data_IF_492864330264
#
_entry.id   IF_492864330264
#
_cell.length_a   1.000
_cell.length_b   1.000
_cell.length_c   1.000
_cell.angle_alpha   90.00
_cell.angle_beta   90.00
_cell.angle_gamma   90.00
#
_symmetry.space_group_name_H-M   'P 1'
#
loop_
_entity.id
_entity.type
_entity.pdbx_description
1 polymer ?
#
# COMPACT_ATOMS: atom_id res chain seq x y z
N UNK A 1 55.52 -5.22 -2.86
CA UNK A 1 55.22 -5.45 -2.11
C UNK A 1 55.99 -6.58 -1.34
N UNK A 2 56.25 -6.58 0.19
CA UNK A 2 56.79 -6.71 0.70
C UNK A 2 55.79 -8.33 1.51
N UNK A 3 56.48 -9.72 1.84
CA UNK A 3 55.37 -10.12 2.56
C UNK A 3 53.99 -10.10 3.68
N UNK A 4 54.64 -8.73 4.34
CA UNK A 4 54.07 -8.87 5.31
C UNK A 4 52.36 -7.56 4.48
N UNK A 5 53.08 -7.07 3.95
CA UNK A 5 51.80 -6.12 3.02
C UNK A 5 50.98 -6.89 2.58
N UNK A 6 51.62 -7.87 2.14
CA UNK A 6 50.51 -9.32 1.08
C UNK A 6 49.35 -9.66 2.22
N UNK A 7 49.97 -10.04 3.16
CA UNK A 7 48.99 -10.51 4.55
C UNK A 7 48.39 -9.61 4.53
N UNK A 8 48.24 -8.30 5.36
CA UNK A 8 47.98 -7.06 5.43
C UNK A 8 46.50 -6.99 4.49
N UNK A 9 47.03 -7.35 2.86
CA UNK A 9 46.20 -6.94 1.79
C UNK A 9 45.11 -8.10 1.66
N UNK A 10 45.80 -8.75 1.90
CA UNK A 10 44.32 -10.56 1.88
C UNK A 10 43.30 -10.28 3.17
N UNK A 11 43.92 -9.70 4.58
CA UNK A 11 43.01 -9.58 5.22
C UNK A 11 42.20 -8.55 5.49
N UNK A 12 42.72 -7.35 4.67
CA UNK A 12 42.08 -6.03 5.19
C UNK A 12 40.55 -6.59 3.20
N UNK A 13 41.14 -7.28 2.41
CA UNK A 13 40.12 -7.42 1.12
C UNK A 13 38.59 -8.27 2.32
N UNK A 14 39.14 -9.07 3.10
CA UNK A 14 38.13 -10.00 3.71
C UNK A 14 37.02 -9.05 4.69
N UNK A 15 37.74 -8.27 5.04
CA UNK A 15 37.15 -6.62 6.03
C UNK A 15 35.98 -6.52 5.27
N UNK A 16 36.89 -5.92 3.84
CA UNK A 16 35.89 -4.68 3.04
C UNK A 16 34.64 -5.93 2.16
N UNK A 17 35.11 -7.37 2.39
CA UNK A 17 33.77 -7.73 1.54
C UNK A 17 32.68 -8.06 2.52
N UNK A 18 33.10 -8.04 3.86
CA UNK A 18 32.25 -8.37 5.11
C UNK A 18 31.65 -6.75 5.26
N UNK A 19 32.37 -5.94 5.16
CA UNK A 19 31.91 -4.50 5.48
C UNK A 19 30.96 -3.94 4.26
N UNK A 20 31.33 -4.21 2.90
CA UNK A 20 30.11 -4.12 1.93
C UNK A 20 28.53 -4.93 2.19
N UNK A 21 29.12 -5.82 2.33
CA UNK A 21 27.68 -7.38 3.24
C UNK A 21 26.98 -6.37 3.91
N UNK A 22 27.86 -6.01 4.98
CA UNK A 22 26.83 -5.40 5.91
C UNK A 22 26.06 -4.25 5.94
N UNK A 23 26.80 -3.22 5.09
CA UNK A 23 26.22 -1.85 4.83
C UNK A 23 24.68 -2.04 3.33
N UNK A 24 25.33 -2.97 2.95
CA UNK A 24 24.62 -3.74 2.02
C UNK A 24 23.38 -4.53 2.78
N UNK A 25 22.82 -4.71 3.68
CA UNK A 25 21.72 -5.16 5.04
C UNK A 25 21.81 -4.05 5.09
N UNK A 26 22.50 -3.14 5.98
CA UNK A 26 21.70 -1.88 6.43
C UNK A 26 20.90 -1.07 5.58
N UNK A 27 21.61 -0.72 4.33
CA UNK A 27 20.65 0.16 3.30
C UNK A 27 19.71 -0.79 2.74
N UNK A 28 19.52 -1.77 1.87
CA UNK A 28 18.17 -2.59 1.14
C UNK A 28 17.49 -3.31 2.59
N UNK A 29 17.77 -3.19 3.56
CA UNK A 29 16.72 -3.47 4.25
C UNK A 29 15.79 -2.68 5.76
N UNK A 30 15.31 -1.35 4.87
CA UNK A 30 14.73 -0.58 5.12
C UNK A 30 13.42 -0.64 4.20
N UNK A 31 12.15 -0.01 4.48
CA UNK A 31 11.17 -0.17 3.59
C UNK A 31 10.87 0.90 2.40
N UNK A 32 11.79 1.64 2.33
CA UNK A 32 12.01 2.75 1.34
C UNK A 32 13.29 2.42 0.24
N UNK A 33 14.21 1.55 0.65
CA UNK A 33 15.08 0.74 -0.03
C UNK A 33 14.99 -0.44 -0.73
N UNK A 34 14.03 -0.98 -0.15
CA UNK A 34 13.88 -2.51 0.38
C UNK A 34 13.38 -3.27 -1.57
N UNK A 35 14.16 -3.56 -2.63
CA UNK A 35 13.50 -3.82 -3.52
C UNK A 35 13.37 -5.51 -3.58
N UNK A 36 12.38 -6.94 -4.62
CA UNK A 36 12.44 -7.91 -4.72
C UNK A 36 12.66 -8.30 -3.70
N UNK A 37 13.04 -9.32 -3.49
CA UNK A 37 13.00 -10.36 -2.20
C UNK A 37 12.71 -10.14 -0.96
N UNK A 38 13.60 -8.93 -0.78
CA UNK A 38 13.65 -7.90 0.74
C UNK A 38 12.80 -7.57 0.72
N UNK A 39 11.53 -6.99 -0.35
CA UNK A 39 10.88 -6.35 -0.11
C UNK A 39 9.24 -7.13 -0.04
N UNK A 40 9.47 -8.73 -0.23
CA UNK A 40 8.65 -9.25 -0.61
C UNK A 40 8.75 -10.34 1.60
N UNK A 41 9.75 -10.04 1.87
CA UNK A 41 9.94 -10.65 3.22
C UNK A 41 8.93 -9.64 4.25
N UNK A 42 9.04 -7.96 3.87
CA UNK A 42 8.40 -7.48 4.74
C UNK A 42 6.40 -7.71 4.14
N UNK A 43 6.29 -7.76 3.25
CA UNK A 43 4.89 -8.51 2.93
C UNK A 43 4.47 -9.81 3.37
N UNK A 44 5.25 -10.58 4.06
CA UNK A 44 4.98 -11.73 4.49
C UNK A 44 4.88 -11.32 5.92
N UNK A 45 5.46 -10.50 6.66
CA UNK A 45 5.76 -9.91 8.09
C UNK A 45 4.42 -9.35 8.04
N UNK A 46 3.90 -8.50 7.02
CA UNK A 46 2.92 -7.49 7.63
C UNK A 46 1.64 -8.53 6.89
N UNK A 47 1.88 -9.85 6.29
CA UNK A 47 0.38 -10.04 5.89
C UNK A 47 -0.55 -10.23 4.37
N UNK A 48 0.35 -9.12 3.19
CA UNK A 48 0.30 -9.00 2.04
C UNK A 48 1.57 -9.57 1.16
N UNK A 49 0.77 -10.31 0.01
CA UNK A 49 1.80 -10.99 -0.83
C UNK A 49 1.81 -9.82 -1.69
N UNK A 50 2.61 -10.31 -2.74
CA UNK A 50 3.65 -9.73 -3.82
C UNK A 50 2.56 -10.34 -5.10
N UNK A 51 1.39 -9.28 -5.46
CA UNK A 51 0.19 -10.11 -6.24
C UNK A 51 1.29 -9.55 -8.09
N UNK A 52 0.74 -8.79 -8.67
CA UNK A 52 1.79 -8.29 -9.89
C UNK A 52 2.15 -7.28 -10.35
N UNK A 53 2.05 -6.40 -8.68
CA UNK A 53 2.66 -4.65 -8.67
C UNK A 53 3.86 -4.87 -8.83
N UNK A 54 4.59 -3.98 -9.24
CA UNK A 54 6.22 -3.22 -9.28
C UNK A 54 6.39 -2.61 -7.99
N UNK A 55 7.46 -3.30 -7.22
CA UNK A 55 8.09 -2.85 -6.01
C UNK A 55 7.74 -1.17 -5.55
N UNK A 56 7.43 -0.20 -6.10
CA UNK A 56 6.72 0.97 -6.20
C UNK A 56 5.34 1.21 -5.83
N UNK A 57 4.20 0.72 -6.03
CA UNK A 57 3.09 0.34 -6.34
C UNK A 57 3.27 -0.87 -4.95
N UNK A 58 3.92 -1.87 -5.00
CA UNK A 58 3.70 -2.29 -3.69
C UNK A 58 4.32 -2.05 -2.43
N UNK A 59 5.00 -1.14 -2.36
CA UNK A 59 5.62 -0.32 -1.25
C UNK A 59 4.69 0.26 -0.85
N UNK A 60 3.60 1.10 -1.34
CA UNK A 60 2.32 2.10 -1.08
C UNK A 60 0.86 1.08 -0.47
N UNK A 61 1.14 0.19 -1.27
CA UNK A 61 0.54 -0.92 -0.37
C UNK A 61 0.79 -1.59 1.07
N UNK A 62 2.46 -1.92 1.35
CA UNK A 62 2.60 -2.28 2.02
C UNK A 62 2.94 -1.15 3.00
N UNK A 63 2.48 0.32 3.03
CA UNK A 63 2.53 0.98 4.20
C UNK A 63 1.32 1.31 4.79
N UNK A 64 0.35 1.17 3.35
CA UNK A 64 -1.05 1.06 3.93
C UNK A 64 -1.35 -0.21 4.82
N UNK A 65 -0.90 -1.45 4.99
CA UNK A 65 -1.38 -2.64 5.36
C UNK A 65 -0.59 -2.70 6.64
N UNK A 66 0.37 -2.17 6.71
CA UNK A 66 1.03 -1.48 8.26
C UNK A 66 -0.01 -1.05 9.04
N UNK A 67 -0.26 0.19 8.29
CA UNK A 67 -1.18 1.26 8.75
C UNK A 67 -2.75 0.85 9.59
N UNK A 68 -3.08 -0.70 8.35
CA UNK A 68 -4.22 -1.10 9.24
C UNK A 68 -4.02 -2.28 9.93
N UNK A 69 -2.98 -2.56 9.80
CA UNK A 69 -2.43 -3.84 10.98
C UNK A 69 -2.58 -3.10 12.07
N UNK A 70 -1.88 -1.39 12.24
CA UNK A 70 -1.85 -0.56 13.61
C UNK A 70 -3.53 -0.20 13.62
N UNK A 71 -4.32 0.02 13.37
CA UNK A 71 -5.51 0.27 12.81
C UNK A 71 -6.54 -0.30 14.26
N UNK A 72 -6.71 1.09 15.04
CA UNK A 72 -8.03 0.53 16.12
C UNK A 72 -9.14 0.09 15.59
N UNK A 73 -9.31 0.80 14.26
CA UNK A 73 -10.51 0.67 13.62
C UNK A 73 -11.41 1.81 13.71
N UNK A 74 -11.44 3.14 14.23
CA UNK A 74 -11.62 4.20 14.17
C UNK A 74 -11.76 4.90 12.95
N UNK A 75 -12.52 5.70 12.84
CA UNK A 75 -13.47 6.18 11.35
C UNK A 75 -12.02 7.17 10.79
N UNK A 76 -11.72 7.74 11.39
CA UNK A 76 -10.12 8.88 11.32
C UNK A 76 -9.04 7.49 10.86
N UNK A 77 -8.91 6.64 11.12
CA UNK A 77 -7.86 5.72 11.00
C UNK A 77 -7.81 5.07 9.96
N UNK A 78 -9.37 4.63 9.29
CA UNK A 78 -9.84 3.83 7.74
C UNK A 78 -9.80 5.44 7.01
N UNK A 79 -9.97 6.32 7.57
CA UNK A 79 -9.56 7.11 5.99
C UNK A 79 -8.37 7.20 5.93
N UNK A 80 -7.09 7.58 6.91
CA UNK A 80 -5.85 7.52 6.43
C UNK A 80 -5.11 6.18 5.77
N UNK A 81 -6.11 5.39 6.16
CA UNK A 81 -5.40 4.26 5.15
C UNK A 81 -6.38 4.31 3.72
N UNK A 82 -7.32 4.66 3.49
CA UNK A 82 -7.26 4.87 2.28
C UNK A 82 -7.05 6.13 1.62
N UNK A 83 -6.44 7.12 1.89
CA UNK A 83 -5.52 8.13 1.86
C UNK A 83 -3.98 7.31 1.29
N UNK A 84 -3.69 7.00 2.14
CA UNK A 84 -2.33 5.93 1.87
C UNK A 84 -2.66 4.84 0.95
N UNK A 85 -3.41 4.57 0.56
CA UNK A 85 -3.69 2.81 -0.37
C UNK A 85 -3.78 3.86 -2.02
N UNK A 86 -4.61 4.68 -1.47
CA UNK A 86 -5.49 5.30 -2.91
C UNK A 86 -4.85 6.27 -3.44
N UNK A 87 -3.82 7.42 -2.73
CA UNK A 87 -3.31 8.48 -2.95
C UNK A 87 -4.59 9.48 -2.19
N UNK A 88 -3.78 10.75 -2.20
CA UNK A 88 -4.42 11.79 -2.18
C UNK A 88 -5.59 12.91 -2.82
N UNK A 89 -5.23 12.08 -4.61
CA UNK A 89 -5.89 13.00 -5.46
C UNK A 89 -7.55 12.34 -5.43
N UNK A 90 -8.19 11.34 -4.67
CA UNK A 90 -8.92 10.60 -4.16
C UNK A 90 -9.72 11.63 -3.33
N UNK A 91 -10.27 12.46 -3.77
CA UNK A 91 -11.37 13.33 -2.26
C UNK A 91 -12.25 12.03 -1.35
N UNK A 92 -12.69 12.13 -0.95
CA UNK A 92 -13.32 11.13 0.07
C UNK A 92 -14.05 11.68 0.96
N UNK A 93 -14.96 11.74 1.06
CA UNK A 93 -15.99 12.29 2.67
C UNK A 93 -16.57 11.04 3.17
N UNK A 94 -16.56 10.98 4.61
CA UNK A 94 -17.00 10.18 5.50
C UNK A 94 -18.36 10.83 6.28
N UNK A 95 -19.26 9.44 6.82
CA UNK A 95 -20.78 10.12 7.26
C UNK A 95 -20.87 9.22 8.46
N UNK A 96 -20.63 9.68 9.59
CA UNK A 96 -21.37 8.16 10.44
C UNK A 96 -22.91 8.40 10.67
N UNK A 97 -23.03 7.21 10.40
CA UNK A 97 -24.57 6.37 10.49
C UNK A 97 -24.73 6.42 12.37
N UNK A 98 -26.36 5.97 12.37
CA UNK A 98 -26.43 6.20 13.82
C UNK A 98 -26.19 4.95 14.53
N UNK A 99 -26.22 3.97 14.30
CA UNK A 99 -26.35 2.43 14.15
C UNK A 99 -24.78 2.00 13.81
N UNK A 100 -23.34 1.88 15.03
CA UNK A 100 -22.45 1.68 14.35
C UNK A 100 -22.22 0.90 12.93
N UNK A 101 -22.45 2.10 12.29
CA UNK A 101 -22.38 2.13 10.78
C UNK A 101 -21.70 3.63 10.12
N UNK A 102 -20.70 3.21 9.16
CA UNK A 102 -20.33 4.44 8.51
C UNK A 102 -19.98 4.27 6.85
N UNK A 103 -20.43 5.26 6.49
CA UNK A 103 -20.33 6.09 4.69
C UNK A 103 -19.43 6.04 4.47
N UNK A 104 -18.36 6.26 3.71
CA UNK A 104 -17.40 6.60 2.54
C UNK A 104 -17.95 6.86 1.26
N UNK A 105 -17.83 8.11 1.19
CA UNK A 105 -18.38 8.70 -0.89
C UNK A 105 -17.42 8.88 -0.93
N UNK A 106 -16.52 8.59 -2.38
CA UNK A 106 -16.12 9.00 -3.40
C UNK A 106 -16.39 10.38 -4.27
N UNK A 107 -15.60 11.14 -3.99
CA UNK A 107 -16.09 12.14 -4.61
C UNK A 107 -15.71 12.37 -6.16
N UNK A 108 -15.09 11.75 -6.68
CA UNK A 108 -14.18 11.69 -8.16
C UNK A 108 -15.07 9.94 -8.85
N UNK A 109 -14.60 10.20 -9.88
CA UNK A 109 -15.48 8.81 -10.67
C UNK A 109 -13.90 8.05 -10.53
N UNK A 110 -14.27 6.59 -10.40
CA UNK A 110 -13.40 5.62 -9.87
C UNK A 110 -13.63 4.03 -10.77
N UNK A 111 -12.34 3.62 -11.45
CA UNK A 111 -12.88 2.09 -11.89
C UNK A 111 -13.30 1.28 -10.82
N UNK A 112 -14.11 0.59 -11.66
CA UNK A 112 -14.89 -0.72 -10.48
C UNK A 112 -13.96 -1.40 -9.55
N UNK A 113 -12.81 -1.82 -10.61
CA UNK A 113 -11.80 -2.63 -9.69
C UNK A 113 -11.19 -1.63 -8.70
N UNK A 114 -10.96 -0.21 -8.95
CA UNK A 114 -10.08 0.25 -7.71
C UNK A 114 -11.39 0.36 -6.49
N UNK A 115 -12.91 0.54 -6.81
CA UNK A 115 -13.81 0.78 -6.00
C UNK A 115 -13.84 -1.26 -4.98
N UNK A 116 -14.06 -1.60 -5.80
CA UNK A 116 -13.58 -3.12 -5.13
C UNK A 116 -12.00 -3.49 -4.20
N UNK A 117 -11.37 -2.56 -4.47
CA UNK A 117 -9.82 -2.99 -3.57
C UNK A 117 -10.11 -2.33 -2.55
N UNK A 118 -10.51 -0.73 -2.56
CA UNK A 118 -11.18 0.32 -1.48
C UNK A 118 -12.21 -0.87 -0.52
N UNK A 119 -13.17 -1.44 -0.94
CA UNK A 119 -14.18 -2.08 -0.49
C UNK A 119 -13.73 -3.23 0.55
N UNK A 120 -12.71 -3.93 0.12
CA UNK A 120 -11.96 -5.01 0.87
C UNK A 120 -10.69 -4.35 1.81
N UNK A 121 -10.01 -3.51 1.37
CA UNK A 121 -9.61 -2.15 2.99
C UNK A 121 -10.44 -1.94 3.99
N UNK A 122 -11.40 -1.27 3.78
CA UNK A 122 -12.64 -0.84 4.51
C UNK A 122 -12.85 -2.17 5.36
N UNK A 123 -13.18 -3.17 4.72
CA UNK A 123 -13.92 -4.44 5.15
C UNK A 123 -12.73 -4.98 6.31
N UNK A 124 -11.44 -5.07 5.87
CA UNK A 124 -10.59 -5.77 6.53
C UNK A 124 -10.04 -4.27 7.80
N UNK A 125 -10.48 -3.20 7.48
CA UNK A 125 -9.81 -2.51 8.58
C UNK A 125 -11.06 -1.92 9.63
N UNK A 126 -12.10 -1.65 9.11
CA UNK A 126 -13.47 -1.42 10.16
C UNK A 126 -13.04 -2.28 11.45
N UNK A 127 -13.48 -1.98 12.62
CA UNK A 127 -13.89 -3.33 13.90
C UNK A 127 -15.02 -4.02 13.19
N UNK A 128 -14.81 -5.09 14.05
CA UNK A 128 -16.02 -6.46 14.05
C UNK A 128 -17.25 -5.58 14.19
N UNK A 129 -18.78 -6.14 13.40
CA UNK A 129 -19.62 -5.67 13.81
C UNK A 129 -20.78 -4.26 13.85
N UNK A 130 -19.13 -3.18 12.93
CA UNK A 130 -19.75 -2.30 12.12
C UNK A 130 -19.85 -2.34 10.53
N UNK A 131 -20.64 -1.60 10.43
CA UNK A 131 -21.45 -1.80 9.14
C UNK A 131 -20.72 -0.43 8.18
N UNK A 132 -19.84 -1.20 7.18
CA UNK A 132 -19.61 0.04 6.57
C UNK A 132 -20.31 0.15 4.85
N UNK A 133 -20.24 1.32 4.34
CA UNK A 133 -21.01 1.56 3.22
C UNK A 133 -19.82 2.06 2.39
N UNK A 134 -19.35 1.87 1.13
CA UNK A 134 -18.78 2.36 0.28
C UNK A 134 -19.63 3.01 -1.37
N UNK A 135 -19.98 4.21 -1.13
CA UNK A 135 -20.20 5.10 -2.54
C UNK A 135 -19.42 5.76 -3.40
N UNK A 136 -19.16 5.11 -4.57
CA UNK A 136 -18.43 5.77 -5.72
C UNK A 136 -19.27 6.09 -7.00
N UNK A 137 -19.15 7.05 -8.12
CA UNK A 137 -19.67 6.53 -9.53
C UNK A 137 -18.58 5.93 -10.75
N UNK A 138 -18.56 5.49 -11.27
CA UNK A 138 -17.52 5.25 -12.52
C UNK A 138 -18.10 5.74 -13.81
N UNK A 139 -16.77 6.68 -14.53
CA UNK A 139 -16.72 7.40 -15.26
C UNK A 139 -17.66 6.93 -16.59
N UNK A 140 -17.77 6.15 -16.33
CA UNK A 140 -18.34 5.68 -17.65
C UNK A 140 -20.36 5.61 -17.72
N UNK A 141 -21.05 6.38 -18.43
CA UNK A 141 -22.55 7.11 -18.63
C UNK A 141 -22.81 5.38 -18.79
N UNK A 142 -23.90 4.91 -17.39
CA UNK A 142 -24.64 3.77 -17.31
C UNK A 142 -25.69 3.93 -18.29
N UNK A 143 -26.06 5.42 -18.30
CA UNK A 143 -27.35 6.00 -18.59
C UNK A 143 -26.78 7.03 -19.88
N UNK A 144 -26.70 6.42 -20.80
CA UNK A 144 -26.62 7.63 -22.03
C UNK A 144 -27.64 7.14 -23.43
N UNK A 145 -28.77 7.85 -23.58
CA UNK A 145 -29.56 7.61 -24.29
C UNK A 145 -28.68 7.92 -25.58
N UNK A 146 -28.41 7.06 -26.74
CA UNK A 146 -28.04 6.68 -27.69
C UNK A 146 -29.18 7.71 -28.90
N UNK A 147 -29.00 8.99 -28.69
CA UNK A 147 -29.60 10.05 -29.15
C UNK A 147 -29.32 10.10 -30.80
N UNK A 148 -30.17 8.87 -31.41
CA UNK A 148 -30.03 8.56 -32.91
C UNK A 148 -31.11 9.72 -32.94
N UNK A 149 -31.03 10.79 -33.52
CA UNK A 149 -31.58 11.73 -33.93
C UNK A 149 -32.47 11.65 -35.09
N UNK A 150 -33.53 10.93 -35.06
CA UNK A 150 -34.67 10.79 -35.97
C UNK A 150 -35.49 11.87 -35.70
N UNK A 151 -35.39 12.49 -37.27
CA UNK A 151 -36.43 13.55 -37.99
C UNK A 151 -35.90 15.01 -37.96
#
# INVERSE_FOLDING_TARGET
>A
MNNTEKLAAALVAQVQDLDDAAMDVFTNFTLDNATGINLDVFGVIVGRERSSANDDAYRDALRGQIRLNRSSGTIEDILEVLTLVFGASVPMALTEGTIAEFEVDVLTSITPDKALRMAIAVGRGKAAGIKANLQFFDATPTFAFDGVGGA
#
